data_IF_038395997208
#
_entry.id   IF_038395997208
#
_cell.length_a   1.000
_cell.length_b   1.000
_cell.length_c   1.000
_cell.angle_alpha   90.00
_cell.angle_beta   90.00
_cell.angle_gamma   90.00
#
_symmetry.space_group_name_H-M   'P 1'
#
loop_
_entity.id
_entity.type
_entity.pdbx_description
1 polymer ?
#
# COMPACT_ATOMS: atom_id res chain seq x y z
N UNK A 1 -1.69 19.35 -25.34
CA UNK A 1 -1.02 18.37 -25.01
C UNK A 1 -0.68 17.71 -25.62
N UNK A 2 0.55 17.31 -26.54
CA UNK A 2 0.58 15.88 -27.22
C UNK A 2 0.94 15.05 -27.05
N UNK A 3 0.37 14.00 -27.62
CA UNK A 3 0.74 12.43 -27.50
C UNK A 3 1.82 12.10 -27.38
N UNK A 4 2.33 11.57 -26.09
CA UNK A 4 3.83 11.09 -27.26
C UNK A 4 4.03 10.03 -27.71
N UNK A 5 5.38 9.78 -28.52
CA UNK A 5 5.59 9.11 -29.64
C UNK A 5 6.43 7.75 -28.91
N UNK A 6 5.98 6.97 -29.64
CA UNK A 6 6.47 5.28 -29.38
C UNK A 6 8.04 5.31 -29.50
N UNK A 7 8.81 5.24 -28.22
CA UNK A 7 10.62 5.01 -28.56
C UNK A 7 11.02 3.88 -29.47
N UNK A 8 10.14 3.32 -29.75
CA UNK A 8 10.41 1.83 -30.77
C UNK A 8 9.89 2.02 -32.23
N UNK A 9 9.16 2.39 -32.47
CA UNK A 9 8.33 2.79 -33.85
C UNK A 9 8.36 4.33 -33.91
N UNK A 10 8.61 5.08 -33.45
CA UNK A 10 7.96 6.34 -33.59
C UNK A 10 6.81 6.95 -33.83
N UNK A 11 5.85 6.50 -33.97
CA UNK A 11 4.25 6.39 -34.17
C UNK A 11 3.51 6.79 -33.02
N UNK A 12 2.27 7.57 -33.42
CA UNK A 12 1.83 8.19 -32.09
C UNK A 12 0.69 7.63 -30.82
N UNK A 13 1.25 7.29 -29.81
CA UNK A 13 0.80 6.48 -28.33
C UNK A 13 -0.30 7.01 -28.01
N UNK A 14 -1.43 6.23 -27.62
CA UNK A 14 -2.90 7.02 -26.81
C UNK A 14 -3.36 6.17 -25.41
N UNK A 15 -4.02 7.21 -25.46
CA UNK A 15 -4.47 6.91 -23.31
C UNK A 15 -5.28 5.94 -23.49
N UNK A 16 -4.89 4.61 -22.91
CA UNK A 16 -5.77 3.84 -22.39
C UNK A 16 -5.43 3.11 -21.07
N UNK A 17 -6.14 2.08 -20.99
CA UNK A 17 -6.08 0.53 -20.09
C UNK A 17 -6.01 -0.38 -20.38
N UNK A 18 -5.26 -1.21 -20.50
CA UNK A 18 -4.77 -2.81 -20.71
C UNK A 18 -4.87 -3.96 -19.54
N UNK A 19 -4.61 -5.02 -19.56
CA UNK A 19 -4.87 -6.11 -18.89
C UNK A 19 -3.42 -6.03 -18.41
N UNK A 20 -3.06 -6.37 -17.04
CA UNK A 20 -1.62 -6.56 -17.06
C UNK A 20 -1.41 -7.83 -15.87
N UNK A 21 -1.16 -9.20 -15.96
CA UNK A 21 -0.82 -9.56 -14.68
C UNK A 21 0.74 -9.72 -14.16
N UNK A 22 0.51 -9.44 -12.46
CA UNK A 22 1.47 -8.96 -11.56
C UNK A 22 1.66 -10.53 -10.98
N UNK A 23 2.78 -11.05 -10.93
CA UNK A 23 3.74 -12.10 -9.99
C UNK A 23 3.98 -11.76 -9.22
N UNK A 24 4.12 -12.50 -8.01
CA UNK A 24 5.27 -12.47 -6.90
C UNK A 24 4.91 -13.97 -6.31
N UNK A 25 5.84 -14.86 -5.74
CA UNK A 25 6.38 -15.80 -4.90
C UNK A 25 4.54 -16.56 -4.79
N UNK A 26 4.18 -17.14 -6.35
CA UNK A 26 3.33 -18.03 -6.96
C UNK A 26 1.95 -17.62 -7.16
N UNK A 27 1.93 -16.70 -6.24
CA UNK A 27 0.68 -15.59 -6.24
C UNK A 27 0.63 -14.56 -7.55
N UNK A 28 -0.62 -14.54 -7.96
CA UNK A 28 -0.56 -13.66 -9.63
C UNK A 28 -2.29 -12.77 -9.16
N UNK A 29 -2.11 -11.49 -9.60
CA UNK A 29 -3.47 -11.06 -9.42
C UNK A 29 -3.34 -10.24 -11.27
N UNK A 30 -4.29 -10.24 -12.01
CA UNK A 30 -4.80 -9.43 -13.06
C UNK A 30 -5.07 -7.63 -12.76
N UNK A 31 -4.19 -7.00 -13.06
CA UNK A 31 -4.63 -5.49 -13.21
C UNK A 31 -5.08 -4.50 -14.63
N UNK A 32 -6.19 -3.84 -14.31
CA UNK A 32 -6.23 -2.76 -15.14
C UNK A 32 -4.93 -1.87 -15.41
N UNK A 33 -4.16 -2.11 -16.16
CA UNK A 33 -2.79 -0.91 -16.14
C UNK A 33 -3.46 0.28 -16.74
N UNK A 34 -3.37 1.57 -16.18
CA UNK A 34 -3.59 2.83 -17.43
C UNK A 34 -2.14 3.14 -18.07
N UNK A 35 -2.08 3.64 -18.78
CA UNK A 35 -0.71 3.60 -19.85
C UNK A 35 -0.72 4.54 -21.16
N UNK A 36 0.07 4.83 -21.64
CA UNK A 36 -0.07 5.05 -23.28
C UNK A 36 0.90 3.77 -23.83
N UNK A 37 -0.11 4.03 -24.77
CA UNK A 37 0.02 2.48 -25.48
C UNK A 37 0.52 2.60 -27.16
N UNK A 38 0.87 1.91 -27.79
CA UNK A 38 1.39 1.98 -29.34
C UNK A 38 0.60 0.76 -29.71
N UNK A 39 0.09 0.85 -31.07
CA UNK A 39 -0.59 -0.17 -31.44
C UNK A 39 -0.24 -0.47 -32.81
N UNK A 40 0.93 -0.11 -32.69
CA UNK A 40 1.90 -0.63 -34.03
C UNK A 40 2.91 -1.10 -33.29
N UNK A 41 3.01 -1.52 -31.92
CA UNK A 41 4.11 -2.69 -31.12
C UNK A 41 3.67 -3.07 -29.77
N UNK A 42 3.82 -3.97 -28.76
CA UNK A 42 3.44 -3.84 -27.99
C UNK A 42 4.08 -2.85 -26.84
N UNK A 43 5.10 -1.43 -27.00
CA UNK A 43 5.72 -0.62 -26.15
C UNK A 43 4.51 -0.17 -25.44
N UNK A 44 4.32 0.26 -24.01
CA UNK A 44 4.06 1.36 -23.38
C UNK A 44 4.73 1.90 -22.47
N UNK A 45 4.33 3.24 -22.52
CA UNK A 45 4.85 4.40 -21.29
C UNK A 45 3.84 4.40 -20.11
N UNK A 46 4.09 4.68 -18.50
CA UNK A 46 3.31 5.19 -17.30
C UNK A 46 4.02 5.73 -17.14
N UNK A 47 3.06 6.81 -16.31
CA UNK A 47 3.56 7.56 -15.78
C UNK A 47 3.97 6.81 -13.86
N UNK A 48 4.11 7.83 -13.38
CA UNK A 48 4.21 8.06 -11.76
C UNK A 48 3.19 7.59 -11.20
N UNK A 49 2.09 8.51 -11.78
CA UNK A 49 0.57 8.19 -11.24
C UNK A 49 0.00 6.33 -11.51
N UNK A 50 0.39 6.60 -13.02
CA UNK A 50 0.07 4.84 -13.53
C UNK A 50 0.54 3.90 -12.29
N UNK A 51 1.93 3.93 -12.17
CA UNK A 51 2.63 3.17 -11.51
C UNK A 51 1.90 2.89 -10.29
N UNK A 52 1.56 3.99 -9.70
CA UNK A 52 0.37 3.40 -8.27
C UNK A 52 -0.01 2.06 -8.41
N UNK A 53 -1.19 2.25 -9.37
CA UNK A 53 -1.92 0.69 -9.69
C UNK A 53 -1.34 -0.38 -9.70
N UNK A 54 0.07 -0.49 -10.39
CA UNK A 54 0.85 -2.15 -10.12
C UNK A 54 1.47 -1.88 -8.77
N UNK A 55 2.06 -0.53 -8.27
CA UNK A 55 3.08 -0.88 -6.66
C UNK A 55 1.69 -1.16 -5.62
N UNK A 56 0.64 -1.01 -5.95
CA UNK A 56 -0.40 -1.49 -5.03
C UNK A 56 -1.13 -2.87 -5.22
N UNK A 57 -0.92 -3.27 -6.17
CA UNK A 57 -1.43 -4.40 -6.54
C UNK A 57 -0.19 -5.24 -5.81
N UNK A 58 1.10 -4.82 -6.73
CA UNK A 58 2.19 -5.75 -5.76
C UNK A 58 2.36 -5.51 -4.57
N UNK A 59 2.45 -4.80 -3.96
CA UNK A 59 2.01 -4.62 -2.02
C UNK A 59 1.01 -5.56 -1.92
N UNK A 60 0.01 -5.03 -2.44
CA UNK A 60 -0.96 -6.33 -1.71
C UNK A 60 -0.99 -8.05 -1.97
N UNK A 61 0.15 -8.14 -3.36
CA UNK A 61 0.27 -9.63 -3.05
C UNK A 61 1.63 -9.96 -2.40
N UNK A 62 2.53 -9.05 -2.12
CA UNK A 62 3.74 -9.26 -1.11
C UNK A 62 3.11 -9.36 0.05
N UNK A 63 1.94 -8.60 0.71
CA UNK A 63 1.31 -9.05 2.11
C UNK A 63 0.83 -10.06 2.36
N UNK A 64 -0.33 -10.71 1.33
CA UNK A 64 -0.62 -12.09 1.42
C UNK A 64 0.39 -13.28 1.28
N UNK A 65 1.76 -13.25 0.69
CA UNK A 65 2.55 -13.98 0.48
C UNK A 65 3.47 -13.82 1.85
N UNK A 66 3.35 -13.08 2.29
CA UNK A 66 4.57 -12.61 3.64
C UNK A 66 3.31 -12.83 4.75
N UNK A 67 1.88 -12.80 4.97
CA UNK A 67 1.12 -13.08 5.88
C UNK A 67 0.86 -11.59 6.95
N UNK A 68 1.06 -10.47 6.17
CA UNK A 68 1.21 -9.27 6.38
C UNK A 68 -0.16 -8.57 6.34
N UNK A 69 -0.61 -7.65 7.37
CA UNK A 69 -1.83 -7.08 7.18
C UNK A 69 -1.86 -6.36 5.65
N UNK A 70 -2.93 -6.84 5.07
CA UNK A 70 -3.67 -5.85 4.04
C UNK A 70 -4.62 -4.88 4.19
N UNK A 71 -4.76 -2.93 3.92
CA UNK A 71 -4.66 -2.12 3.78
C UNK A 71 -6.35 -2.24 4.59
N UNK A 72 -7.13 -2.81 3.95
CA UNK A 72 -8.07 -2.68 4.42
C UNK A 72 -8.61 -3.55 5.82
N UNK A 73 -7.56 -4.27 6.20
CA UNK A 73 -7.46 -4.94 7.52
C UNK A 73 -7.02 -3.43 8.54
N UNK A 74 -6.12 -3.37 8.12
CA UNK A 74 -5.31 -2.54 9.12
C UNK A 74 -6.24 -1.24 9.72
N UNK A 75 -7.04 -0.49 8.69
CA UNK A 75 -8.27 0.38 8.79
C UNK A 75 -9.17 -0.42 9.48
N UNK A 76 -9.90 -1.43 9.22
CA UNK A 76 -10.81 -2.51 10.23
C UNK A 76 -10.62 -2.32 11.52
N UNK A 77 -8.91 -2.80 11.59
CA UNK A 77 -8.17 -2.75 13.15
C UNK A 77 -7.96 -1.42 13.89
N UNK A 78 -7.69 -0.98 13.25
CA UNK A 78 -7.46 0.79 13.77
C UNK A 78 -8.73 1.72 13.92
N UNK A 79 -9.76 1.47 13.47
CA UNK A 79 -11.07 1.94 13.57
C UNK A 79 -11.84 1.23 15.08
N UNK A 80 -11.85 -0.40 14.88
CA UNK A 80 -12.34 -0.76 16.07
C UNK A 80 -11.88 -0.60 17.32
N UNK A 81 -10.21 -0.08 17.63
CA UNK A 81 -9.49 0.35 18.40
C UNK A 81 -9.41 2.11 18.89
N UNK A 82 -10.71 2.44 18.46
CA UNK A 82 -10.52 3.91 18.71
C UNK A 82 -9.51 4.97 18.32
N UNK A 83 -9.17 4.62 17.26
CA UNK A 83 -7.33 5.40 16.81
C UNK A 83 -7.66 6.06 15.50
N UNK A 84 -7.14 7.53 15.79
CA UNK A 84 -6.92 7.95 14.25
C UNK A 84 -5.81 7.36 14.16
N UNK A 85 -5.71 7.92 12.45
CA UNK A 85 -3.98 7.53 12.01
C UNK A 85 -3.47 7.60 12.41
N UNK A 86 -2.80 9.39 12.89
CA UNK A 86 -1.88 10.06 13.43
C UNK A 86 -1.77 9.45 14.61
N UNK A 87 -2.91 8.40 16.04
CA UNK A 87 -2.77 8.19 17.24
C UNK A 87 -1.90 6.83 16.92
N UNK A 88 -2.41 6.02 16.19
CA UNK A 88 -1.60 4.82 15.82
C UNK A 88 -0.43 4.62 15.35
N UNK A 89 -0.33 5.35 14.43
CA UNK A 89 0.94 5.97 14.16
C UNK A 89 1.77 6.10 15.49
N UNK A 90 1.70 6.84 16.25
CA UNK A 90 2.01 7.29 17.37
C UNK A 90 2.35 6.72 18.51
N UNK A 91 1.07 5.87 18.50
CA UNK A 91 0.94 4.42 19.61
C UNK A 91 1.41 3.59 19.38
N UNK A 92 1.23 2.76 18.26
CA UNK A 92 1.64 1.17 17.71
C UNK A 92 3.16 1.30 16.73
N UNK A 93 3.36 2.10 16.39
CA UNK A 93 4.63 2.62 15.10
C UNK A 93 4.25 3.26 13.95
N UNK A 94 5.87 2.89 13.24
CA UNK A 94 5.72 3.51 11.84
C UNK A 94 5.90 4.74 11.70
N UNK A 95 5.63 5.61 12.42
CA UNK A 95 5.45 7.13 13.07
C UNK A 95 3.64 8.21 12.44
N UNK A 96 4.38 9.39 12.53
CA UNK A 96 2.82 9.92 12.33
C UNK A 96 1.92 9.52 11.34
N UNK A 97 2.99 9.20 9.80
CA UNK A 97 2.17 8.89 8.71
C UNK A 97 2.02 7.71 7.76
N UNK A 98 2.29 6.82 9.39
CA UNK A 98 2.39 5.22 8.42
C UNK A 98 0.91 4.87 8.33
N UNK A 99 0.39 4.86 8.94
CA UNK A 99 -1.29 4.48 8.78
C UNK A 99 -2.16 4.96 7.97
N UNK A 100 -1.52 6.55 7.43
CA UNK A 100 -2.01 6.78 5.96
C UNK A 100 -1.48 5.84 5.01
N UNK A 101 0.13 5.61 4.80
CA UNK A 101 0.47 4.67 3.53
C UNK A 101 -0.03 3.43 3.51
N UNK A 102 -0.07 2.96 4.50
CA UNK A 102 -0.19 1.34 5.05
C UNK A 102 -1.88 0.86 4.49
N UNK A 103 -3.10 2.27 4.63
CA UNK A 103 -4.10 1.94 4.37
C UNK A 103 -4.51 2.37 3.00
N UNK A 104 -3.57 3.27 2.80
CA UNK A 104 -3.79 3.58 0.78
C UNK A 104 -3.07 2.41 0.01
N UNK A 105 -2.32 1.56 0.63
CA UNK A 105 -1.37 0.43 0.31
C UNK A 105 0.18 0.54 -0.49
N UNK A 106 -0.03 1.94 0.02
CA UNK A 106 1.18 2.73 -0.87
C UNK A 106 2.42 1.94 -0.32
N UNK A 107 2.39 1.41 1.28
CA UNK A 107 3.75 0.94 1.75
C UNK A 107 2.77 -0.47 2.41
N UNK A 108 3.82 -1.08 2.41
CA UNK A 108 3.79 -2.46 3.04
C UNK A 108 4.08 -2.43 4.70
N UNK A 109 3.11 -3.25 5.13
CA UNK A 109 2.73 -3.18 6.97
C UNK A 109 3.99 -3.81 7.39
N UNK A 110 4.91 -3.51 8.80
CA UNK A 110 5.98 -3.74 9.03
C UNK A 110 5.20 -5.36 9.87
N UNK A 111 6.40 -6.31 9.84
CA UNK A 111 5.88 -7.45 10.68
C UNK A 111 5.55 -6.78 11.97
N UNK A 112 6.34 -5.90 12.72
CA UNK A 112 5.92 -5.44 14.60
C UNK A 112 4.73 -4.96 13.98
N UNK A 113 4.26 -4.19 13.73
CA UNK A 113 3.17 -3.39 13.24
C UNK A 113 2.11 -4.22 13.08
N UNK A 114 2.52 -5.36 12.08
CA UNK A 114 0.93 -6.53 11.96
C UNK A 114 0.90 -7.22 12.91
N UNK A 115 2.02 -7.46 14.08
CA UNK A 115 1.98 -8.38 15.07
C UNK A 115 1.08 -7.78 16.37
N UNK A 116 1.64 -5.88 16.59
CA UNK A 116 0.78 -5.69 17.63
C UNK A 116 -0.76 -5.35 17.14
N UNK A 117 -1.14 -4.91 15.62
CA UNK A 117 -2.33 -4.59 15.36
C UNK A 117 -3.62 -6.22 15.68
N UNK A 118 -3.10 -7.29 15.26
CA UNK A 118 -3.44 -8.87 16.01
C UNK A 118 -3.61 -8.95 16.88
N UNK A 119 -2.60 -8.44 17.95
CA UNK A 119 -2.64 -8.54 19.25
C UNK A 119 -3.50 -7.38 19.54
N UNK A 120 -3.87 -6.22 19.80
CA UNK A 120 -4.60 -5.63 19.99
C UNK A 120 -6.20 -5.43 19.48
N UNK A 121 -5.82 -6.29 18.34
CA UNK A 121 -7.48 -6.34 17.90
C UNK A 121 -8.28 -7.63 18.88
N UNK A 122 -7.57 -8.88 19.29
CA UNK A 122 -7.92 -9.61 20.28
C UNK A 122 -8.35 -8.89 21.62
N UNK A 123 -7.51 -8.16 21.86
CA UNK A 123 -7.44 -7.82 23.27
C UNK A 123 -6.90 -5.95 23.41
N UNK A 124 -8.12 -5.29 23.10
CA UNK A 124 -8.15 -3.74 22.84
C UNK A 124 -7.08 -2.85 24.68
N UNK A 125 -7.54 -3.92 25.32
CA UNK A 125 -7.05 -3.16 26.90
C UNK A 125 -5.35 -3.00 27.19
N UNK A 126 -4.74 -3.62 26.22
CA UNK A 126 -3.24 -3.64 25.50
C UNK A 126 -2.61 -2.19 25.14
N UNK A 127 -4.07 -1.26 24.87
CA UNK A 127 -3.56 -0.24 24.38
C UNK A 127 -3.29 0.96 25.27
N UNK A 128 -3.59 0.60 26.59
CA UNK A 128 -3.11 1.33 28.00
C UNK A 128 -1.59 0.87 28.28
N UNK A 129 -1.15 -0.04 27.95
CA UNK A 129 0.20 -0.36 28.32
C UNK A 129 1.20 0.70 27.24
N UNK A 130 0.97 0.74 25.82
CA UNK A 130 1.41 1.69 24.75
C UNK A 130 1.33 3.23 25.43
N UNK A 131 -0.10 3.88 25.68
CA UNK A 131 -0.04 4.75 26.25
C UNK A 131 1.47 5.28 27.11
N UNK A 132 1.30 4.22 28.08
CA UNK A 132 1.73 4.95 29.46
C UNK A 132 3.24 5.01 29.22
N UNK A 133 4.03 3.90 28.14
CA UNK A 133 5.16 3.81 27.87
C UNK A 133 5.42 5.46 27.10
N UNK A 134 4.41 5.87 25.70
CA UNK A 134 4.82 7.11 25.64
C UNK A 134 4.23 8.42 26.40
N UNK A 135 3.95 8.10 27.68
CA UNK A 135 3.99 9.43 28.51
C UNK A 135 5.40 9.17 29.72
N UNK A 136 5.98 7.83 29.66
CA UNK A 136 7.63 8.15 30.35
C UNK A 136 8.39 8.22 29.44
N UNK A 137 8.71 8.01 28.07
CA UNK A 137 9.58 8.77 27.14
C UNK A 137 8.71 10.46 27.22
N UNK A 138 8.08 11.39 27.69
CA UNK A 138 7.82 12.56 27.57
C UNK A 138 7.95 13.34 29.04
N UNK A 139 8.31 12.50 30.04
CA UNK A 139 9.02 12.86 30.91
C UNK A 139 9.99 12.43 31.34
N UNK A 140 11.16 12.18 30.73
CA UNK A 140 12.59 12.20 30.78
C UNK A 140 13.30 13.11 29.53
#
# INVERSE_FOLDING_TARGET
>A
MSNPTCPETGSVMYRDVRPMTIKYKGHQVEIQMPGWYCDDSDESIHTGEDLKVSDRALNRLKAEAENLLVPETVRRIRLRLGLTQKDAGRLIGGGPNAFQKYESGEVLVSHGVTSALLLLERDPSGLTVLKKQKQGEKAA
#
